data_IF_282801714818
#
_entry.id   IF_282801714818
#
_cell.length_a   1.000
_cell.length_b   1.000
_cell.length_c   1.000
_cell.angle_alpha   90.00
_cell.angle_beta   90.00
_cell.angle_gamma   90.00
#
_symmetry.space_group_name_H-M   'P 1'
#
loop_
_entity.id
_entity.type
_entity.pdbx_description
1 polymer ?
#
# COMPACT_ATOMS: atom_id res chain seq x y z
N UNK A 1 -19.61 11.81 6.42
CA UNK A 1 -20.29 10.68 6.99
C UNK A 1 -19.36 9.73 5.66
N UNK A 2 -20.68 9.35 5.15
CA UNK A 2 -20.65 8.27 3.87
C UNK A 2 -18.80 8.41 2.93
N UNK A 3 -18.57 9.85 3.18
CA UNK A 3 -17.21 9.85 1.55
C UNK A 3 -16.09 9.98 2.75
N UNK A 4 -15.92 9.97 4.31
CA UNK A 4 -14.87 9.70 5.17
C UNK A 4 -14.40 8.65 5.43
N UNK A 5 -15.59 7.96 5.25
CA UNK A 5 -15.54 5.57 5.52
C UNK A 5 -14.60 5.17 4.47
N UNK A 6 -15.52 5.69 3.14
CA UNK A 6 -15.10 5.08 2.02
C UNK A 6 -13.47 5.75 1.84
N UNK A 7 -13.64 6.82 2.21
CA UNK A 7 -11.78 7.66 1.66
C UNK A 7 -10.88 5.98 2.54
N UNK A 8 -11.14 6.21 3.94
CA UNK A 8 -10.23 5.95 4.56
C UNK A 8 -10.12 4.12 4.37
N UNK A 9 -11.21 3.63 3.88
CA UNK A 9 -11.51 2.30 2.79
C UNK A 9 -10.19 1.71 2.12
N UNK A 10 -10.83 3.32 1.61
CA UNK A 10 -9.25 3.19 -0.01
C UNK A 10 -8.12 3.35 0.31
N UNK A 11 -7.81 4.03 1.25
CA UNK A 11 -6.62 4.34 1.98
C UNK A 11 -5.97 3.14 2.47
N UNK A 12 -6.35 2.58 3.44
CA UNK A 12 -6.35 1.34 4.32
C UNK A 12 -5.80 0.04 2.86
N UNK A 13 -6.76 0.14 1.69
CA UNK A 13 -6.50 -0.98 0.83
C UNK A 13 -5.57 -0.47 0.36
N UNK A 14 -4.94 0.73 0.05
CA UNK A 14 -3.53 1.32 -0.73
C UNK A 14 -2.42 0.51 0.46
N UNK A 15 -2.41 1.11 1.33
CA UNK A 15 -1.38 0.71 2.16
C UNK A 15 -0.92 -1.17 2.36
N UNK A 16 -2.61 -1.73 2.47
CA UNK A 16 -2.16 -3.20 2.78
C UNK A 16 -1.72 -3.72 1.14
N UNK A 17 -1.86 -3.09 -0.17
CA UNK A 17 -1.47 -3.21 -1.33
C UNK A 17 0.28 -2.78 -1.45
N UNK A 18 0.66 -1.74 -0.74
CA UNK A 18 2.02 -1.37 -0.40
C UNK A 18 2.70 -1.71 0.17
N UNK A 19 1.96 -2.77 1.54
CA UNK A 19 2.57 -3.58 2.16
C UNK A 19 3.20 -5.20 1.63
N UNK A 20 2.47 -5.54 0.81
CA UNK A 20 2.44 -6.55 -0.04
C UNK A 20 3.48 -6.37 -1.28
N UNK A 21 3.72 -5.33 -1.76
CA UNK A 21 4.53 -5.09 -2.67
C UNK A 21 6.03 -5.04 -2.27
N UNK A 22 5.80 -4.20 -0.74
CA UNK A 22 7.16 -4.20 -0.12
C UNK A 22 7.79 -5.52 0.01
N UNK A 23 6.59 -6.56 1.10
CA UNK A 23 7.08 -8.00 1.24
C UNK A 23 7.72 -8.76 0.18
N UNK A 24 7.32 -8.80 -1.38
CA UNK A 24 7.59 -9.10 -2.50
C UNK A 24 8.80 -8.40 -2.51
N UNK A 25 9.37 -7.84 -2.42
CA UNK A 25 10.55 -6.97 -2.84
C UNK A 25 11.73 -7.23 -1.44
N UNK A 26 11.35 -7.42 -0.80
CA UNK A 26 12.31 -8.00 0.43
C UNK A 26 12.39 -6.79 1.17
N UNK A 27 11.53 -5.73 1.72
CA UNK A 27 11.59 -4.70 2.21
C UNK A 27 10.43 -5.40 3.43
N UNK A 28 11.01 -6.15 4.14
CA UNK A 28 9.81 -6.16 5.45
C UNK A 28 9.36 -5.28 6.65
N UNK A 29 10.33 -4.78 6.56
CA UNK A 29 10.46 -3.74 7.96
C UNK A 29 9.08 -1.83 7.13
N UNK A 30 9.95 -1.94 5.72
CA UNK A 30 8.39 -0.78 5.52
C UNK A 30 6.97 -1.82 5.38
N UNK A 31 7.01 -2.99 4.88
CA UNK A 31 5.93 -3.77 4.33
C UNK A 31 5.18 -3.84 5.92
N UNK A 32 5.67 -4.10 7.14
CA UNK A 32 5.32 -4.16 8.44
C UNK A 32 4.35 -2.37 9.05
N UNK A 33 5.62 -1.16 8.17
CA UNK A 33 5.40 0.27 8.22
C UNK A 33 4.01 0.24 7.84
N UNK A 34 3.90 0.17 6.77
CA UNK A 34 2.48 0.10 5.91
C UNK A 34 1.48 -0.54 7.10
N UNK A 35 1.46 -2.15 7.08
CA UNK A 35 0.29 -2.73 7.56
C UNK A 35 0.16 -1.65 9.10
N UNK A 36 1.07 -1.24 9.77
CA UNK A 36 1.01 -0.73 11.04
C UNK A 36 0.12 0.58 10.91
N UNK A 37 0.62 1.35 10.02
CA UNK A 37 -0.47 2.59 9.56
C UNK A 37 -2.02 2.16 9.06
N UNK A 38 -2.54 0.71 7.97
CA UNK A 38 -3.29 0.34 7.60
C UNK A 38 -3.94 -0.03 8.84
N UNK A 39 -3.62 -0.91 9.82
CA UNK A 39 -4.54 -1.37 11.24
C UNK A 39 -4.70 -0.12 11.82
N UNK A 40 -4.77 0.93 12.38
CA UNK A 40 -4.29 2.43 12.90
C UNK A 40 -5.54 2.89 12.09
N UNK A 41 -5.32 2.51 10.63
CA UNK A 41 -7.12 3.54 10.18
C UNK A 41 -8.16 2.78 10.11
N UNK A 42 -7.88 1.25 10.00
CA UNK A 42 -8.87 0.71 10.31
C UNK A 42 -9.59 0.59 11.30
N UNK A 43 -8.84 0.67 11.99
CA UNK A 43 -9.24 0.75 13.55
C UNK A 43 -10.24 1.96 13.93
N UNK A 44 -9.31 3.27 14.03
CA UNK A 44 -10.19 4.47 13.38
C UNK A 44 -11.50 4.61 13.12
N UNK A 45 -11.24 3.95 11.54
CA UNK A 45 -12.74 3.78 10.45
C UNK A 45 -14.03 2.57 11.64
N UNK A 46 -13.94 1.48 12.36
CA UNK A 46 -14.69 0.78 13.16
C UNK A 46 -15.00 1.89 13.96
N UNK A 47 -14.50 2.57 14.66
CA UNK A 47 -14.81 3.16 15.94
C UNK A 47 -15.93 4.16 15.38
N UNK A 48 -15.64 4.80 13.60
CA UNK A 48 -16.56 5.79 13.38
C UNK A 48 -17.58 5.15 12.77
N UNK A 49 -17.59 4.33 12.12
CA UNK A 49 -18.32 3.58 11.80
C UNK A 49 -19.55 3.39 12.91
N UNK A 50 -19.14 2.68 13.95
CA UNK A 50 -19.96 2.36 15.35
C UNK A 50 -20.65 3.57 15.75
N UNK A 51 -19.92 4.58 15.99
CA UNK A 51 -20.58 5.64 16.40
C UNK A 51 -21.50 6.52 16.14
N UNK A 52 -22.38 6.00 14.74
CA UNK A 52 -23.23 6.30 14.58
C UNK A 52 -23.56 8.42 13.92
N UNK A 53 -22.68 8.61 13.89
CA UNK A 53 -22.23 9.83 13.58
C UNK A 53 -21.44 10.72 15.08
N UNK A 54 -20.83 10.34 15.42
CA UNK A 54 -20.19 11.09 16.61
C UNK A 54 -18.90 11.81 16.09
N UNK A 55 -19.20 13.35 16.25
CA UNK A 55 -18.47 14.13 15.62
C UNK A 55 -16.52 13.87 16.29
N UNK A 56 -16.96 13.12 17.36
CA UNK A 56 -15.21 13.04 18.09
C UNK A 56 -14.48 11.70 17.07
N UNK A 57 -15.36 10.93 17.39
CA UNK A 57 -14.88 9.52 16.39
C UNK A 57 -14.54 10.12 15.04
N UNK A 58 -15.64 10.44 14.34
CA UNK A 58 -15.33 11.72 12.90
C UNK A 58 -13.95 12.49 12.98
N UNK A 59 -13.84 12.93 13.86
CA UNK A 59 -12.21 13.67 13.68
C UNK A 59 -11.22 13.06 14.35
N UNK A 60 -11.16 11.85 14.81
CA UNK A 60 -10.24 10.78 15.49
C UNK A 60 -9.89 9.86 14.50
N UNK A 61 -10.92 9.98 13.10
CA UNK A 61 -10.94 8.70 11.77
C UNK A 61 -9.82 10.05 10.70
N UNK A 62 -10.02 11.63 10.86
CA UNK A 62 -9.52 12.60 10.04
C UNK A 62 -8.29 12.34 10.17
N UNK A 63 -7.85 12.75 12.29
CA UNK A 63 -6.70 12.72 12.30
C UNK A 63 -5.53 11.45 11.83
N UNK A 64 -6.35 10.13 12.20
CA UNK A 64 -5.61 8.80 11.99
C UNK A 64 -5.40 8.78 10.17
N UNK A 65 -6.29 9.05 9.44
CA UNK A 65 -6.22 9.23 8.11
C UNK A 65 -5.13 10.39 7.38
N UNK A 66 -4.83 11.28 8.31
CA UNK A 66 -3.63 12.42 8.12
C UNK A 66 -2.56 11.72 8.30
N UNK A 67 -2.50 11.11 9.71
CA UNK A 67 -1.12 10.35 10.11
C UNK A 67 -0.87 8.89 9.14
N UNK A 68 -1.69 8.53 8.83
CA UNK A 68 -1.66 7.25 7.95
C UNK A 68 -0.94 7.56 6.71
N UNK A 69 -1.58 8.82 5.86
CA UNK A 69 -0.58 9.60 4.74
C UNK A 69 0.69 9.60 5.09
N UNK A 70 0.77 10.49 6.04
CA UNK A 70 2.40 10.94 6.54
C UNK A 70 3.09 10.21 6.87
N UNK A 71 2.81 9.06 7.45
CA UNK A 71 3.40 7.68 8.09
C UNK A 71 3.98 6.98 7.07
N UNK A 72 3.06 6.62 5.46
CA UNK A 72 3.06 6.31 4.73
C UNK A 72 4.40 6.91 3.59
N UNK A 73 4.66 8.19 3.76
CA UNK A 73 5.37 9.21 3.00
C UNK A 73 7.24 8.68 3.35
N UNK A 74 6.72 9.17 4.93
CA UNK A 74 8.42 8.89 5.65
C UNK A 74 8.82 7.28 5.95
N UNK A 75 8.22 6.10 5.63
CA UNK A 75 8.79 5.04 5.90
C UNK A 75 10.20 4.97 6.12
N UNK A 76 10.89 4.60 7.22
CA UNK A 76 11.92 3.96 7.06
C UNK A 76 12.20 2.53 7.69
N UNK A 77 13.17 2.09 6.78
CA UNK A 77 14.23 2.51 5.71
C UNK A 77 13.90 2.94 4.79
N UNK A 78 14.69 3.55 4.27
CA UNK A 78 14.43 3.74 2.73
C UNK A 78 14.62 2.75 1.90
N UNK A 79 13.72 2.78 0.60
CA UNK A 79 13.23 1.70 -0.55
C UNK A 79 14.51 1.45 -1.10
N UNK A 80 15.22 -0.29 -0.59
CA UNK A 80 16.17 -0.56 -1.23
C UNK A 80 16.06 -1.13 -2.60
N UNK A 81 16.39 -0.98 -3.84
CA UNK A 81 16.07 -1.80 -4.86
C UNK A 81 17.11 -2.86 -5.47
N UNK A 82 18.12 -2.79 -4.58
CA UNK A 82 19.24 -4.07 -4.92
C UNK A 82 18.29 -5.28 -4.36
N UNK A 83 17.32 -5.77 -3.05
CA UNK A 83 17.02 -6.58 -2.62
C UNK A 83 15.72 -6.71 -3.96
N UNK A 84 15.33 -6.61 -4.46
CA UNK A 84 14.21 -6.68 -5.26
C UNK A 84 14.46 -7.96 -6.25
N UNK A 85 15.28 -8.29 -6.63
CA UNK A 85 15.45 -9.71 -7.68
C UNK A 85 15.63 -10.86 -6.81
N UNK A 86 16.40 -11.18 -5.75
CA UNK A 86 16.79 -11.92 -4.45
C UNK A 86 15.24 -12.38 -4.25
N UNK A 87 14.58 -10.78 -3.53
CA UNK A 87 13.37 -11.38 -3.08
C UNK A 87 12.10 -12.12 -3.98
N UNK A 88 11.75 -11.43 -4.61
CA UNK A 88 10.72 -12.29 -5.88
C UNK A 88 11.32 -13.13 -6.31
N UNK A 89 12.81 -14.02 -6.70
CA UNK A 89 12.29 -15.21 -7.07
C UNK A 89 12.12 -16.37 -5.51
N UNK A 90 12.42 -15.90 -4.40
CA UNK A 90 12.01 -16.30 -3.36
C UNK A 90 10.65 -16.32 -3.17
N UNK A 91 9.94 -15.51 -3.37
CA UNK A 91 8.20 -15.43 -3.07
C UNK A 91 7.42 -16.11 -4.39
N UNK A 92 8.03 -16.16 -5.16
CA UNK A 92 7.47 -16.42 -6.75
C UNK A 92 7.86 -18.53 -6.38
N UNK A 93 8.72 -18.83 -6.03
CA UNK A 93 9.43 -20.45 -5.65
C UNK A 93 8.09 -20.68 -4.25
N UNK A 94 7.45 -19.90 -4.11
CA UNK A 94 6.86 -20.07 -3.05
C UNK A 94 5.01 -20.12 -3.45
N UNK A 95 4.79 -19.54 -4.73
CA UNK A 95 3.68 -19.43 -5.43
C UNK A 95 3.36 -17.86 -4.95
N UNK A 96 3.85 -17.17 -4.29
CA UNK A 96 3.50 -16.01 -3.73
C UNK A 96 3.59 -14.65 -4.63
N UNK A 97 2.98 -14.31 -5.56
CA UNK A 97 2.93 -13.31 -6.67
C UNK A 97 2.34 -11.90 -7.01
N UNK A 98 2.57 -11.03 -7.55
CA UNK A 98 1.97 -9.64 -7.63
C UNK A 98 0.44 -10.10 -8.22
N UNK A 99 0.13 -11.40 -8.84
CA UNK A 99 -1.61 -11.04 -9.54
C UNK A 99 -2.25 -10.87 -8.57
N UNK A 100 -2.88 -10.44 -9.05
CA UNK A 100 -4.44 -10.03 -8.66
C UNK A 100 -4.71 -9.12 -7.44
N UNK A 101 -3.82 -8.84 -6.68
CA UNK A 101 -3.42 -7.71 -5.80
C UNK A 101 -3.04 -6.56 -5.88
N UNK A 102 -1.67 -6.55 -6.96
CA UNK A 102 -1.14 -5.33 -7.18
C UNK A 102 -1.48 -4.68 -8.68
N UNK A 103 -1.87 -3.32 -8.73
CA UNK A 103 -2.08 -2.76 -10.45
C UNK A 103 -0.90 -3.95 -11.23
N UNK A 104 -0.78 -4.84 -11.73
CA UNK A 104 -0.32 -4.68 -12.97
C UNK A 104 -0.16 -3.50 -14.17
N UNK A 105 0.68 -2.84 -14.06
CA UNK A 105 1.08 -1.71 -15.66
C UNK A 105 0.81 -2.85 -16.93
N UNK A 106 0.07 -2.68 -17.69
CA UNK A 106 0.52 -3.44 -19.50
C UNK A 106 2.21 -2.35 -19.75
N UNK A 107 3.43 -2.45 -20.38
CA UNK A 107 4.00 -1.46 -20.61
C UNK A 107 3.68 -1.10 -21.51
N UNK A 108 2.85 -1.85 -22.49
CA UNK A 108 1.89 -1.05 -23.96
C UNK A 108 0.79 0.09 -23.17
N UNK A 109 0.25 0.32 -22.27
CA UNK A 109 -0.39 1.42 -21.48
C UNK A 109 0.10 2.29 -21.25
N UNK A 110 1.39 2.46 -20.90
CA UNK A 110 2.17 3.75 -20.84
C UNK A 110 2.99 3.81 -22.50
N UNK A 111 3.31 5.19 -22.67
CA UNK A 111 3.58 5.67 -23.65
C UNK A 111 4.91 5.45 -24.59
N UNK A 112 5.00 5.25 -25.80
CA UNK A 112 6.15 4.81 -26.27
C UNK A 112 7.06 5.48 -25.20
N UNK A 113 7.70 6.73 -25.38
CA UNK A 113 8.48 7.68 -25.04
C UNK A 113 8.34 7.29 -23.17
N UNK A 114 7.63 6.76 -22.28
CA UNK A 114 7.52 6.66 -21.25
C UNK A 114 8.63 6.09 -20.36
N UNK A 115 9.92 6.96 -19.36
CA UNK A 115 10.75 6.20 -19.12
C UNK A 115 11.04 4.85 -18.31
N UNK A 116 9.65 4.56 -17.74
CA UNK A 116 9.14 3.10 -17.00
C UNK A 116 8.70 1.81 -17.84
N UNK A 117 8.74 2.45 -19.44
CA UNK A 117 8.24 1.46 -20.10
C UNK A 117 8.99 -0.05 -20.44
N UNK A 118 9.94 0.66 -20.79
CA UNK A 118 11.14 -0.50 -20.56
C UNK A 118 11.34 -0.95 -19.24
N UNK A 119 11.34 -0.64 -17.95
CA UNK A 119 11.47 -1.34 -17.06
C UNK A 119 10.14 -1.76 -16.43
N UNK A 120 8.66 -1.84 -16.75
CA UNK A 120 7.64 -2.52 -16.55
C UNK A 120 8.31 -3.95 -17.70
N UNK A 121 8.12 -3.76 -18.76
CA UNK A 121 8.37 -4.58 -19.66
C UNK A 121 9.26 -5.81 -19.08
N UNK A 122 10.30 -4.97 -18.50
CA UNK A 122 11.42 -6.39 -18.19
C UNK A 122 10.84 -6.97 -16.68
N UNK A 123 10.22 -6.35 -15.58
CA UNK A 123 9.61 -6.43 -14.89
C UNK A 123 8.49 -7.50 -14.93
N UNK A 124 7.61 -7.77 -16.32
CA UNK A 124 6.59 -8.88 -16.30
C UNK A 124 7.24 -10.14 -17.48
N UNK A 125 8.60 -10.26 -17.86
CA UNK A 125 8.66 -10.93 -18.47
C UNK A 125 9.36 -12.21 -17.49
#
# INVERSE_FOLDING_TARGET
MKGLNRQATGIALGLCRDAYGNLLSGQEARAFGYLRNAVQLLAALEESAESKGDIRAEKALEAALKEALEGADNLEPAFDHSLMAAARAKYEAMGITAKGVLPSIDPNDLPEDHPLRQIVADLTK
#
